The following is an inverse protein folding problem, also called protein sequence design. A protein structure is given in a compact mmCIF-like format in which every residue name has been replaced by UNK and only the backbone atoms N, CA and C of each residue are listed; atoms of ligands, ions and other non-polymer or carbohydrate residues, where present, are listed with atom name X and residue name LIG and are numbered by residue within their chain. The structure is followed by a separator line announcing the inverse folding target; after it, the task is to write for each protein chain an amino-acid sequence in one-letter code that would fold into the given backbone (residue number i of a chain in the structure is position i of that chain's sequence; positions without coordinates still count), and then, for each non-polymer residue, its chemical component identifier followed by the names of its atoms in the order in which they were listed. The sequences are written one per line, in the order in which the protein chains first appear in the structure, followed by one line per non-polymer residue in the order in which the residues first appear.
data_IF_055486665946
#
_entry.id   IF_055486665946
#
_cell.length_a   1.000
_cell.length_b   1.000
_cell.length_c   1.000
_cell.angle_alpha   90.00
_cell.angle_beta   90.00
_cell.angle_gamma   90.00
#
_symmetry.space_group_name_H-M   'P 1'
#
loop_
_entity.id
_entity.type
_entity.pdbx_description
1 polymer ?
#
# COMPACT_ATOMS: atom_id res chain seq x y z
N UNK A 1 -17.21 16.12 13.32
CA UNK A 1 -16.23 17.05 13.30
C UNK A 1 -14.95 16.80 12.31
N UNK A 2 -14.39 17.59 11.37
CA UNK A 2 -13.60 17.04 10.45
C UNK A 2 -12.06 17.68 11.04
N UNK A 3 -11.24 16.74 10.81
CA UNK A 3 -9.75 16.38 11.18
C UNK A 3 -8.88 17.48 10.68
N UNK A 4 -8.76 17.08 9.63
CA UNK A 4 -8.04 18.10 8.61
C UNK A 4 -8.72 17.73 6.89
N UNK A 5 -8.78 19.36 6.29
CA UNK A 5 -9.01 19.20 5.00
C UNK A 5 -7.71 20.04 3.91
N UNK A 6 -8.26 20.03 2.68
CA UNK A 6 -7.70 20.20 1.25
C UNK A 6 -6.55 19.36 0.96
N UNK A 7 -6.56 17.83 1.51
CA UNK A 7 -5.97 16.89 0.45
C UNK A 7 -6.44 16.72 -0.79
N UNK A 8 -5.62 16.05 -1.61
CA UNK A 8 -6.38 15.77 -3.24
C UNK A 8 -6.01 14.28 -2.71
N UNK A 9 -7.13 13.17 -2.79
CA UNK A 9 -7.85 12.06 -3.00
C UNK A 9 -6.72 11.02 -1.82
N UNK A 10 -7.01 11.60 -0.27
CA UNK A 10 -5.97 10.97 0.70
C UNK A 10 -6.31 9.55 0.98
N UNK A 11 -5.35 8.18 1.06
CA UNK A 11 -5.80 7.31 1.36
C UNK A 11 -4.55 6.70 2.95
N UNK A 12 -4.64 5.66 3.18
CA UNK A 12 -3.37 5.44 4.50
C UNK A 12 -3.23 6.17 5.03
N UNK A 13 -4.06 6.59 5.95
CA UNK A 13 -3.69 7.35 7.33
C UNK A 13 -2.83 6.86 8.38
N UNK A 14 -1.95 7.02 8.39
CA UNK A 14 -1.19 6.35 9.77
C UNK A 14 -0.74 6.92 11.18
N UNK A 15 -1.31 6.93 12.33
CA UNK A 15 -1.10 7.74 13.18
C UNK A 15 -0.08 7.55 13.45
N UNK A 16 0.81 8.47 13.96
CA UNK A 16 2.63 8.50 14.87
C UNK A 16 2.26 8.91 16.14
N UNK A 17 3.57 8.39 16.74
CA UNK A 17 4.24 8.33 18.66
C UNK A 17 3.27 9.62 19.09
N UNK A 18 3.69 10.46 18.61
CA UNK A 18 3.46 12.16 19.10
C UNK A 18 2.10 12.74 18.49
N UNK A 19 1.26 11.84 18.49
CA UNK A 19 -0.35 11.34 18.23
C UNK A 19 -0.39 12.75 16.61
N UNK A 20 0.53 12.75 15.62
CA UNK A 20 0.94 13.96 14.32
C UNK A 20 -0.08 12.54 13.26
N UNK A 21 -0.10 12.34 12.03
CA UNK A 21 0.15 11.97 11.13
C UNK A 21 0.36 11.70 9.84
N UNK A 22 0.48 10.82 9.39
CA UNK A 22 0.82 10.52 7.71
C UNK A 22 -0.12 10.15 6.70
N UNK A 23 -0.53 10.94 5.83
CA UNK A 23 -1.00 10.15 4.72
C UNK A 23 -0.81 10.31 3.75
N UNK A 24 -0.89 9.23 2.15
CA UNK A 24 -0.56 9.63 1.13
C UNK A 24 -1.91 10.52 0.45
N UNK A 25 -1.58 11.17 -0.56
CA UNK A 25 -2.33 11.90 -1.36
C UNK A 25 -1.97 11.59 -2.93
N UNK A 26 -3.25 10.96 -3.40
CA UNK A 26 -2.99 9.99 -4.87
C UNK A 26 -3.41 10.99 -6.22
N UNK A 27 -3.96 11.55 -5.42
CA UNK A 27 -4.06 12.71 -6.83
C UNK A 27 -3.25 13.17 -7.61
N UNK A 28 -3.51 12.95 -8.95
CA UNK A 28 -2.18 13.57 -9.80
C UNK A 28 -1.54 14.67 -9.82
N UNK A 29 -2.00 16.08 -9.07
CA UNK A 29 -2.17 17.11 -9.00
C UNK A 29 -1.05 16.97 -7.55
N UNK A 30 -0.98 15.86 -6.98
CA UNK A 30 -0.31 15.92 -5.35
C UNK A 30 0.97 14.64 -5.58
N UNK A 31 0.74 13.62 -5.79
CA UNK A 31 1.28 12.94 -5.77
C UNK A 31 2.63 12.00 -4.64
N UNK A 32 1.96 12.43 -3.32
CA UNK A 32 2.65 12.61 -2.37
C UNK A 32 2.41 11.89 -1.19
N UNK A 33 3.45 11.82 -0.05
CA UNK A 33 2.86 11.27 1.49
C UNK A 33 3.20 12.75 1.98
N UNK A 34 2.51 12.73 3.01
CA UNK A 34 2.29 14.08 3.53
C UNK A 34 1.90 13.74 5.12
N UNK A 35 2.40 14.19 5.89
CA UNK A 35 2.51 14.61 7.13
C UNK A 35 1.48 15.97 8.06
N UNK A 36 0.85 15.23 8.89
CA UNK A 36 -0.46 15.93 9.20
C UNK A 36 -0.19 16.77 10.89
N UNK A 37 -0.16 17.63 11.12
CA UNK A 37 0.32 17.93 13.11
C UNK A 37 -1.03 17.45 13.47
N UNK A 38 -0.82 16.79 14.89
CA UNK A 38 -1.60 16.25 15.91
C UNK A 38 -3.15 16.85 16.21
N UNK A 39 -2.92 18.23 15.88
CA UNK A 39 -4.22 18.95 15.82
C UNK A 39 -4.83 19.48 14.58
N UNK A 40 -4.55 18.51 13.37
CA UNK A 40 -4.56 18.65 11.75
C UNK A 40 -4.74 19.88 11.40
N UNK A 41 -4.29 20.71 12.07
CA UNK A 41 -4.21 21.97 11.09
C UNK A 41 -2.60 22.49 10.56
N UNK A 42 -2.04 21.90 10.38
CA UNK A 42 -0.09 22.24 9.60
C UNK A 42 -0.68 20.81 8.89
N UNK A 43 -0.22 21.24 7.58
CA UNK A 43 0.76 20.05 6.45
C UNK A 43 1.88 20.49 5.92
N UNK A 44 2.76 19.14 5.56
CA UNK A 44 4.17 19.50 5.08
C UNK A 44 3.63 18.03 4.30
N UNK A 45 3.81 17.88 2.72
CA UNK A 45 4.51 17.15 2.13
C UNK A 45 5.66 16.73 2.49
N UNK A 46 6.33 15.39 3.00
CA UNK A 46 7.45 14.93 3.53
C UNK A 46 8.40 14.96 1.87
N UNK A 47 7.48 13.83 0.53
CA UNK A 47 8.01 13.55 -0.37
C UNK A 47 6.97 13.31 -1.38
N UNK A 48 7.71 13.99 -2.24
CA UNK A 48 6.86 13.25 -4.00
C UNK A 48 7.27 12.46 -4.77
N UNK A 49 6.55 11.21 -4.88
CA UNK A 49 6.42 10.42 -5.50
C UNK A 49 5.59 10.38 -6.99
N UNK A 50 4.60 8.93 -7.31
CA UNK A 50 3.87 9.18 -8.47
C UNK A 50 2.32 8.95 -8.03
N UNK A 51 1.90 8.16 -7.94
CA UNK A 51 0.30 7.76 -7.53
C UNK A 51 0.65 6.66 -6.05
N UNK A 52 1.10 7.35 -4.91
CA UNK A 52 1.42 6.49 -3.46
C UNK A 52 -0.24 5.98 -2.96
N UNK A 53 -0.64 4.79 -3.00
CA UNK A 53 -1.76 4.23 -2.69
C UNK A 53 -2.07 4.04 -1.15
N UNK A 54 -0.99 3.50 -0.71
CA UNK A 54 -1.48 2.74 0.76
C UNK A 54 0.27 2.91 1.45
N UNK A 55 0.17 3.36 2.62
CA UNK A 55 1.28 3.48 3.48
C UNK A 55 1.55 2.71 5.08
N UNK A 56 2.64 2.33 5.52
CA UNK A 56 2.92 1.95 6.20
C UNK A 56 4.23 2.36 7.23
N UNK A 57 4.04 2.28 8.49
CA UNK A 57 5.60 3.00 9.50
C UNK A 57 6.05 1.68 9.90
N UNK A 58 7.02 1.39 9.96
CA UNK A 58 7.94 0.59 10.61
C UNK A 58 8.81 1.01 11.89
N UNK A 59 9.25 -0.13 12.99
CA UNK A 59 9.31 0.70 14.35
C UNK A 59 10.86 1.17 13.90
N UNK A 60 11.73 1.36 13.01
CA UNK A 60 12.67 2.24 12.54
C UNK A 60 12.09 3.40 12.11
N UNK A 61 11.26 3.71 11.77
CA UNK A 61 10.64 5.10 11.61
C UNK A 61 10.64 5.11 9.86
N UNK A 62 11.29 4.02 9.02
CA UNK A 62 10.77 4.14 7.92
C UNK A 62 9.18 4.00 7.29
N UNK A 63 9.09 4.99 6.85
CA UNK A 63 7.69 5.13 5.84
C UNK A 63 7.49 4.32 4.51
N UNK A 64 6.82 3.35 4.62
CA UNK A 64 6.54 2.06 3.53
C UNK A 64 5.30 2.56 2.76
N UNK A 65 5.71 2.83 1.49
CA UNK A 65 4.80 3.17 0.70
C UNK A 65 4.52 2.48 -1.28
N UNK A 66 3.11 1.61 -1.02
CA UNK A 66 3.05 1.20 -2.12
C UNK A 66 2.60 2.68 -3.41
N UNK A 67 3.02 1.97 -4.07
CA UNK A 67 3.29 3.02 -5.59
C UNK A 67 2.84 2.25 -6.59
N UNK A 68 1.48 2.84 -7.11
CA UNK A 68 0.80 2.24 -8.01
C UNK A 68 1.25 3.12 -9.33
N UNK A 69 2.12 4.06 -9.68
CA UNK A 69 2.00 4.81 -10.82
C UNK A 69 2.68 4.41 -11.67
N UNK A 70 3.66 5.50 -12.57
CA UNK A 70 4.17 4.67 -13.80
C UNK A 70 5.44 4.10 -13.57
N UNK A 71 5.40 3.84 -12.49
CA UNK A 71 6.66 2.48 -11.70
C UNK A 71 6.19 1.79 -10.66
N UNK A 72 5.21 0.88 -10.74
CA UNK A 72 4.51 0.11 -9.66
C UNK A 72 5.74 -0.24 -8.80
N UNK A 73 6.10 0.05 -7.75
CA UNK A 73 6.68 -0.28 -6.57
C UNK A 73 6.46 -0.27 -5.15
N UNK A 74 6.68 -0.72 -4.18
CA UNK A 74 7.04 -0.28 -3.19
C UNK A 74 8.26 0.17 -2.36
N UNK A 75 7.81 1.62 -2.30
CA UNK A 75 9.01 2.63 -2.16
C UNK A 75 9.40 2.65 -0.24
N UNK A 76 10.56 2.75 -0.29
CA UNK A 76 11.12 3.49 1.18
C UNK A 76 11.28 4.88 1.18
N UNK A 77 10.71 5.57 2.20
CA UNK A 77 10.49 7.06 2.51
C UNK A 77 10.80 7.11 4.13
N UNK A 78 11.58 8.28 3.76
CA UNK A 78 12.26 8.88 5.52
C UNK A 78 11.39 10.17 6.06
N UNK A 79 11.63 10.53 6.56
CA UNK A 79 10.60 11.80 7.33
C UNK A 79 11.24 12.83 6.88
N UNK A 80 12.56 13.30 6.54
CA UNK A 80 13.34 14.07 5.94
C UNK A 80 12.93 13.73 4.41
N UNK A 81 12.54 13.17 3.77
CA UNK A 81 11.67 13.10 2.11
C UNK A 81 13.12 12.66 2.00
N UNK A 82 13.66 11.54 1.75
CA UNK A 82 14.23 10.90 0.75
C UNK A 82 13.53 9.19 0.59
N UNK A 83 13.31 9.49 -0.46
CA UNK A 83 12.37 8.34 -1.27
C UNK A 83 13.66 7.18 -2.50
N UNK A 84 13.49 6.02 -1.94
CA UNK A 84 13.91 4.68 -2.68
C UNK A 84 13.10 4.04 -3.35
N UNK A 85 12.97 3.41 -4.10
CA UNK A 85 12.30 2.36 -5.46
C UNK A 85 13.07 1.02 -4.61
N UNK A 86 12.45 0.03 -3.69
CA UNK A 86 12.95 -0.40 -2.63
C UNK A 86 12.55 -2.25 -3.53
N UNK A 87 11.50 -1.89 -4.16
CA UNK A 87 11.24 -3.35 -5.19
C UNK A 87 10.48 -3.30 -6.21
N UNK A 88 10.26 -3.71 -6.88
CA UNK A 88 9.47 -3.62 -8.24
C UNK A 88 8.55 -4.98 -8.74
N UNK A 89 9.00 -5.96 -8.45
CA UNK A 89 8.78 -7.17 -8.81
C UNK A 89 9.14 -8.44 -8.32
N UNK A 90 8.53 -9.69 -8.44
CA UNK A 90 8.74 -10.99 -7.25
C UNK A 90 9.06 -11.94 -8.49
N UNK A 91 9.90 -12.16 -8.24
CA UNK A 91 10.59 -13.44 -9.04
C UNK A 91 10.84 -13.14 -10.76
N UNK A 92 10.96 -12.26 -10.88
CA UNK A 92 10.68 -11.26 -11.97
C UNK A 92 9.60 -10.94 -12.84
N UNK A 93 8.93 -11.05 -12.13
CA UNK A 93 7.26 -10.59 -12.38
C UNK A 93 6.92 -9.15 -12.11
N UNK A 94 6.60 -7.83 -12.83
CA UNK A 94 6.78 -6.61 -12.47
C UNK A 94 5.23 -6.52 -11.11
N UNK A 95 5.73 -5.74 -10.84
CA UNK A 95 3.69 -5.21 -9.91
C UNK A 95 3.19 -4.63 -10.85
N UNK A 96 1.70 -4.41 -10.87
CA UNK A 96 0.88 -4.25 -11.52
C UNK A 96 0.38 -2.78 -10.93
N UNK A 97 -0.22 -3.03 -9.51
CA UNK A 97 -0.94 -2.00 -9.56
C UNK A 97 -0.39 -2.04 -7.58
N UNK A 98 0.51 -2.05 -7.03
CA UNK A 98 0.63 -1.92 -5.35
C UNK A 98 -0.80 -0.83 -4.57
N UNK A 99 -1.14 -1.80 -3.88
CA UNK A 99 -2.62 -0.69 -3.24
C UNK A 99 -2.65 -0.63 -2.13
N UNK A 100 -2.05 -1.33 -1.26
CA UNK A 100 -2.28 -1.61 0.24
C UNK A 100 -1.21 -2.20 1.09
N UNK A 101 -1.05 -1.90 2.42
CA UNK A 101 0.51 -2.56 2.95
C UNK A 101 0.17 -2.24 4.62
N UNK A 102 1.20 -3.44 5.18
CA UNK A 102 0.56 -3.36 6.37
C UNK A 102 2.22 -4.19 7.35
N UNK A 103 2.72 -3.73 8.47
CA UNK A 103 3.61 -4.58 9.02
C UNK A 103 3.17 -5.84 9.83
N UNK A 104 3.71 -6.45 9.53
CA UNK A 104 3.51 -7.77 9.98
C UNK A 104 4.17 -8.22 11.64
N UNK A 105 3.70 -8.94 12.43
CA UNK A 105 4.33 -9.16 13.87
C UNK A 105 5.64 -9.78 13.36
N UNK A 106 6.28 -10.04 12.92
CA UNK A 106 7.71 -10.41 12.28
C UNK A 106 8.59 -9.03 11.87
N UNK A 107 8.05 -8.36 11.77
CA UNK A 107 8.33 -7.24 11.14
C UNK A 107 8.92 -7.03 9.59
N UNK A 108 8.37 -8.16 8.37
CA UNK A 108 8.04 -7.77 8.09
C UNK A 108 6.73 -7.10 7.01
N UNK A 109 7.28 -7.19 5.74
CA UNK A 109 6.01 -5.79 5.05
C UNK A 109 5.28 -6.75 4.42
N UNK A 110 3.70 -6.90 4.19
CA UNK A 110 2.28 -7.50 3.75
C UNK A 110 1.96 -6.31 2.75
N UNK A 111 1.83 -7.00 1.59
CA UNK A 111 1.38 -5.66 0.28
C UNK A 111 0.43 -6.40 -0.45
N UNK A 112 -0.52 -5.68 -0.78
CA UNK A 112 -1.51 -6.13 -1.65
C UNK A 112 -0.82 -5.22 -3.40
N UNK A 113 -0.72 -6.18 -4.20
CA UNK A 113 -1.26 -5.75 -5.48
C UNK A 113 -2.72 -6.06 -6.56
N UNK A 114 -3.17 -4.74 -7.07
CA UNK A 114 -4.16 -4.99 -7.38
C UNK A 114 -4.78 -5.87 -8.43
N UNK A 115 -3.58 -6.23 -9.13
CA UNK A 115 -3.23 -7.12 -10.23
C UNK A 115 -3.69 -6.75 -11.93
N UNK A 116 -3.94 -5.52 -11.69
CA UNK A 116 -4.91 -4.72 -13.19
C UNK A 116 -3.10 -3.40 -13.62
N UNK A 117 -3.07 -3.17 -14.45
CA UNK A 117 -2.44 -2.09 -14.86
C UNK A 117 -3.05 -0.46 -15.18
N UNK A 118 -2.56 0.30 -14.14
CA UNK A 118 -2.62 1.66 -14.08
C UNK A 118 -3.50 2.21 -15.48
N UNK A 119 -2.28 1.56 -16.68
CA UNK A 119 -3.19 2.49 -18.10
C UNK A 119 -4.72 1.37 -18.40
N UNK A 120 -4.67 0.47 -17.70
CA UNK A 120 -6.31 -0.46 -18.00
C UNK A 120 -7.09 -0.26 -16.97
N UNK A 121 -6.82 0.13 -15.94
CA UNK A 121 -8.08 0.78 -14.57
C UNK A 121 -8.15 1.90 -14.92
N UNK A 122 -7.41 2.88 -15.43
CA UNK A 122 -7.61 4.56 -15.76
C UNK A 122 -7.23 4.78 -16.90
N UNK A 123 -7.24 4.83 -18.24
CA UNK A 123 -6.43 5.66 -18.69
C UNK A 123 -7.04 6.70 -18.76
N UNK A 124 -5.43 7.88 -19.17
CA UNK A 124 -5.47 9.04 -18.87
C UNK A 124 -5.36 9.43 -17.83
N UNK A 125 -5.79 8.51 -16.27
CA UNK A 125 -6.22 9.15 -14.92
C UNK A 125 -7.61 9.06 -14.82
N UNK A 126 -8.47 8.59 -15.62
CA UNK A 126 -9.36 8.45 -15.40
C UNK A 126 -9.95 6.72 -15.55
N UNK A 127 -10.22 6.73 -13.99
CA UNK A 127 -11.43 5.41 -14.57
C UNK A 127 -12.31 4.79 -15.53
N UNK A 128 -11.90 4.17 -15.94
CA UNK A 128 -13.10 3.31 -17.17
C UNK A 128 -14.24 2.59 -16.48
N UNK A 129 -15.35 2.76 -17.73
CA UNK A 129 -16.45 2.06 -16.44
C UNK A 129 -16.57 0.48 -16.50
N UNK A 130 -15.71 -0.31 -17.37
CA UNK A 130 -15.75 -1.57 -17.31
C UNK A 130 -14.72 -2.26 -16.76
N UNK A 131 -13.61 -1.62 -15.82
CA UNK A 131 -12.45 -1.50 -15.40
C UNK A 131 -12.82 -3.25 -14.83
N UNK A 132 -13.62 -3.56 -14.00
CA UNK A 132 -13.94 -4.57 -13.55
C UNK A 132 -13.64 -6.07 -13.65
N UNK A 133 -14.24 -5.78 -15.15
CA UNK A 133 -13.95 -6.85 -16.61
C UNK A 133 -12.49 -7.09 -17.12
N UNK A 134 -11.99 -6.50 -16.89
CA UNK A 134 -10.32 -6.47 -17.51
C UNK A 134 -9.93 -7.73 -17.02
N UNK A 135 -8.85 -8.64 -17.32
CA UNK A 135 -8.08 -9.55 -17.06
C UNK A 135 -7.03 -8.94 -15.55
N UNK A 136 -7.44 -9.78 -14.61
CA UNK A 136 -6.54 -9.71 -13.22
C UNK A 136 -6.27 -10.59 -12.87
N UNK A 137 -4.74 -10.36 -12.35
CA UNK A 137 -4.32 -10.91 -11.19
C UNK A 137 -3.58 -10.51 -10.21
N UNK A 138 -4.69 -10.25 -9.18
CA UNK A 138 -4.66 -9.79 -7.81
C UNK A 138 -3.49 -10.57 -7.26
N UNK A 139 -3.23 -9.83 -6.17
CA UNK A 139 -1.47 -11.02 -5.23
C UNK A 139 -1.15 -10.48 -4.11
N UNK A 140 -0.75 -10.91 -3.27
CA UNK A 140 -0.25 -10.34 -1.66
C UNK A 140 0.86 -11.20 -1.69
N UNK A 141 1.86 -10.27 -1.24
CA UNK A 141 3.19 -10.12 -1.17
C UNK A 141 3.68 -10.02 0.45
N UNK A 142 4.84 -10.94 0.43
CA UNK A 142 5.20 -10.78 1.90
C UNK A 142 6.88 -10.22 1.43
N UNK A 143 7.47 -9.34 2.22
CA UNK A 143 8.43 -8.53 1.71
C UNK A 143 9.50 -8.21 2.73
N UNK A 144 10.55 -9.04 2.79
CA UNK A 144 11.62 -8.93 4.07
C UNK A 144 12.54 -7.43 3.91
N UNK A 145 12.42 -6.41 4.68
CA UNK A 145 12.96 -5.30 4.79
C UNK A 145 14.35 -5.03 4.63
N UNK A 146 14.98 -6.62 4.75
CA UNK A 146 16.68 -6.46 5.27
C UNK A 146 17.39 -6.83 3.96
N UNK A 147 16.89 -8.13 3.59
CA UNK A 147 17.26 -8.75 2.49
C UNK A 147 16.31 -8.40 1.08
N UNK A 148 15.69 -7.59 1.00
CA UNK A 148 14.70 -7.22 -0.09
C UNK A 148 14.08 -8.60 -0.93
N UNK A 149 14.07 -9.60 -0.16
CA UNK A 149 13.16 -10.86 -0.70
C UNK A 149 11.79 -10.61 -0.68
N UNK A 150 10.92 -10.60 -1.76
CA UNK A 150 9.89 -10.87 -2.30
C UNK A 150 9.35 -12.04 -2.27
N UNK A 151 8.09 -12.83 -1.54
CA UNK A 151 7.56 -13.98 -1.68
C UNK A 151 6.11 -13.26 -1.61
N UNK A 152 5.42 -14.56 -3.26
CA UNK A 152 4.03 -14.00 -3.14
C UNK A 152 3.43 -15.30 -2.40
N UNK A 153 2.52 -14.69 -1.45
CA UNK A 153 1.42 -15.49 -0.54
C UNK A 153 0.64 -16.18 -0.87
N UNK A 154 -0.43 -15.18 -2.13
CA UNK A 154 -1.06 -15.58 -2.71
C UNK A 154 -1.33 -14.83 -4.33
N UNK A 155 -1.99 -15.33 -5.32
CA UNK A 155 -2.66 -14.48 -6.59
C UNK A 155 -4.36 -15.40 -7.31
N UNK A 156 -3.79 -14.62 -8.20
CA UNK A 156 -5.31 -14.78 -9.02
C UNK A 156 -6.79 -14.07 -8.73
N UNK A 157 -6.59 -13.44 -7.46
CA UNK A 157 -7.74 -12.50 -6.57
C UNK A 157 -8.13 -11.35 -7.54
N UNK A 158 -8.91 -11.03 -7.57
CA UNK A 158 -9.64 -9.91 -8.56
C UNK A 158 -9.58 -8.69 -7.43
N UNK A 159 -8.92 -7.99 -7.56
CA UNK A 159 -8.45 -6.60 -7.21
C UNK A 159 -8.75 -6.80 -5.52
N UNK A 160 -7.41 -7.22 -5.37
CA UNK A 160 -7.35 -6.88 -3.60
C UNK A 160 -6.82 -5.55 -3.56
N UNK A 161 -7.45 -4.87 -2.42
CA UNK A 161 -7.14 -3.33 -2.32
C UNK A 161 -6.65 -3.40 -0.67
N UNK A 162 -7.59 -3.30 0.32
CA UNK A 162 -6.73 -3.40 1.30
C UNK A 162 -6.12 -4.51 2.40
N UNK A 163 -5.20 -4.48 3.37
CA UNK A 163 -4.40 -5.76 4.11
C UNK A 163 -4.47 -5.26 5.83
N UNK A 164 -4.78 -5.88 6.35
CA UNK A 164 -4.68 -6.03 7.91
C UNK A 164 -3.98 -6.98 9.01
N UNK A 165 -3.24 -6.89 9.59
CA UNK A 165 -3.14 -7.78 10.79
C UNK A 165 -4.10 -7.69 11.86
N UNK A 166 -4.91 -8.57 12.60
CA UNK A 166 -5.86 -8.61 13.11
C UNK A 166 -5.41 -8.96 14.34
N UNK A 167 -6.41 -9.06 15.71
CA UNK A 167 -5.54 -8.57 17.17
C UNK A 167 -5.45 -10.47 17.76
N UNK A 168 -6.00 -11.34 16.78
CA UNK A 168 -5.79 -12.63 16.85
C UNK A 168 -4.21 -12.73 16.34
N UNK A 169 -3.68 -12.16 15.84
CA UNK A 169 -2.39 -12.00 14.99
C UNK A 169 -2.48 -12.65 13.31
N UNK A 170 -3.79 -12.71 12.58
CA UNK A 170 -3.92 -13.30 11.14
C UNK A 170 -3.94 -12.04 10.19
N UNK A 171 -3.56 -12.78 9.19
CA UNK A 171 -3.39 -11.81 8.50
C UNK A 171 -5.02 -11.56 7.36
N UNK A 172 -5.50 -10.37 6.94
CA UNK A 172 -6.88 -9.90 6.45
C UNK A 172 -6.49 -9.44 5.64
N UNK A 173 -7.31 -9.85 4.06
CA UNK A 173 -7.16 -9.26 2.38
C UNK A 173 -8.62 -9.08 2.17
N UNK A 174 -8.80 -7.66 1.74
CA UNK A 174 -9.97 -7.94 0.94
C UNK A 174 -10.04 -7.97 -0.13
N UNK A 175 -10.91 -8.83 -1.09
CA UNK A 175 -10.55 -9.03 -2.32
C UNK A 175 -12.01 -8.29 -2.79
N UNK A 176 -11.95 -6.80 -3.82
CA UNK A 176 -13.07 -5.81 -4.02
C UNK A 176 -13.90 -6.35 -4.73
N UNK A 177 -14.16 -6.90 -6.11
CA UNK A 177 -15.11 -7.17 -6.84
C UNK A 177 -15.86 -8.38 -6.31
N UNK A 178 -15.31 -9.86 -6.27
CA UNK A 178 -16.08 -10.47 -5.75
C UNK A 178 -17.06 -10.58 -4.04
N UNK A 179 -16.11 -8.82 -3.44
CA UNK A 179 -16.46 -8.70 -2.05
C UNK A 179 -16.40 -9.74 -1.07
N UNK A 180 -14.93 -10.42 -0.62
CA UNK A 180 -14.89 -11.56 -0.15
C UNK A 180 -13.47 -10.72 0.81
N UNK A 181 -13.37 -11.42 2.36
CA UNK A 181 -12.25 -10.83 2.84
C UNK A 181 -12.18 -12.17 3.50
N UNK A 182 -10.79 -12.64 2.80
CA UNK A 182 -9.76 -13.44 2.83
C UNK A 182 -8.80 -13.50 3.99
N UNK A 183 -8.93 -14.63 5.07
CA UNK A 183 -7.98 -14.52 6.58
C UNK A 183 -6.75 -15.92 6.03
N UNK A 184 -5.72 -15.68 6.27
CA UNK A 184 -4.91 -16.27 6.13
C UNK A 184 -4.43 -16.21 7.67
N UNK A 185 -3.84 -17.74 7.95
CA UNK A 185 -3.20 -18.17 9.66
C UNK A 185 -2.21 -17.73 9.51
N UNK A 186 -1.83 -17.25 10.31
CA UNK A 186 -0.16 -16.80 11.11
C UNK A 186 0.03 -18.20 12.27
N UNK A 187 0.86 -18.20 11.74
CA UNK A 187 1.97 -19.67 12.85
C UNK A 187 3.45 -19.38 12.89
N UNK A 188 3.71 -19.94 13.71
CA UNK A 188 5.47 -19.81 13.66
C UNK A 188 6.23 -19.10 12.45
N UNK A 189 6.14 -17.32 12.58
CA UNK A 189 6.58 -16.53 11.80
C UNK A 189 6.13 -16.48 10.46
N UNK A 190 5.05 -17.69 9.70
CA UNK A 190 4.53 -17.89 8.37
C UNK A 190 3.37 -18.17 8.87
N UNK A 191 2.64 -17.40 7.02
CA UNK A 191 1.52 -17.79 6.81
C UNK A 191 1.01 -18.86 6.22
N UNK A 192 0.08 -19.86 6.70
CA UNK A 192 -0.27 -21.49 6.43
C UNK A 192 -1.22 -21.74 6.04
N UNK A 193 -2.32 -20.97 5.21
CA UNK A 193 -3.17 -21.02 5.10
C UNK A 193 -3.69 -20.08 3.38
N UNK A 194 -3.99 -20.22 2.25
CA UNK A 194 -4.12 -19.77 1.28
C UNK A 194 -5.71 -20.83 1.24
#
# INVERSE_FOLDING_TARGET
MIFCTGLSVPEGPVLLSDGSFLVVEMGADRGCVTHISSDGKEKRVIAKTGRPNGLALDRYGNIWVAESGNLPALLRVTMDGQVEVFVTECDGEPFLFPNDLAIGPDGEIYMTDSGILAKDFAPGGKVRPDWATCPMDGRVYRINPKTRRVVKIDSGMKFPNGIAFGPDGNLYVNEMIPAIVWRYEWQDGHIISG
#
